data_IF_227071653845
#
_entry.id   IF_227071653845
#
_cell.length_a   1.000
_cell.length_b   1.000
_cell.length_c   1.000
_cell.angle_alpha   90.00
_cell.angle_beta   90.00
_cell.angle_gamma   90.00
#
_symmetry.space_group_name_H-M   'P 1'
#
loop_
_entity.id
_entity.type
_entity.pdbx_description
1 polymer ?
#
# COMPACT_ATOMS: atom_id res chain seq x y z
N UNK A 1 -12.24 3.63 -14.63
CA UNK A 1 -12.99 3.16 -13.87
C UNK A 1 -12.46 3.06 -12.26
N UNK A 2 -11.18 2.98 -11.72
CA UNK A 2 -10.91 2.89 -10.38
C UNK A 2 -10.57 4.29 -9.88
N UNK A 3 -10.11 5.51 -10.97
CA UNK A 3 -10.88 7.02 -10.70
C UNK A 3 -11.42 7.74 -10.54
N UNK A 4 -12.54 6.82 -10.21
CA UNK A 4 -13.97 7.07 -9.49
C UNK A 4 -14.06 6.82 -8.17
N UNK A 5 -13.64 5.92 -7.51
CA UNK A 5 -13.21 5.12 -6.11
C UNK A 5 -12.36 5.46 -5.26
N UNK A 6 -12.33 5.82 -4.13
CA UNK A 6 -11.12 6.28 -3.16
C UNK A 6 -10.27 5.03 -2.99
N UNK A 7 -11.34 4.20 -2.66
CA UNK A 7 -10.82 3.02 -1.51
C UNK A 7 -11.29 1.46 -2.94
N UNK A 8 -10.02 0.60 -2.59
CA UNK A 8 -10.10 -0.40 -3.63
C UNK A 8 -10.28 -1.58 -2.86
N UNK A 9 -10.93 -2.67 -3.23
CA UNK A 9 -10.33 -3.91 -2.19
C UNK A 9 -9.18 -4.53 -2.81
N UNK A 10 -8.09 -4.91 -2.63
CA UNK A 10 -7.13 -5.79 -2.78
C UNK A 10 -6.97 -6.62 -2.12
N UNK A 11 -8.10 -8.06 -2.60
CA UNK A 11 -7.83 -9.47 -1.54
C UNK A 11 -6.54 -9.98 -2.24
N UNK A 12 -5.98 -11.42 -1.23
CA UNK A 12 -4.98 -11.94 -2.07
C UNK A 12 -5.83 -12.80 -2.94
N UNK A 13 -4.61 -13.54 -4.26
CA UNK A 13 -5.17 -14.25 -5.04
C UNK A 13 -5.10 -15.41 -4.75
N UNK A 14 -3.88 -16.21 -5.47
CA UNK A 14 -3.08 -17.69 -5.65
C UNK A 14 -2.47 -17.32 -4.99
N UNK A 15 -1.31 -15.92 -4.51
CA UNK A 15 -0.34 -15.68 -3.33
C UNK A 15 -0.94 -14.61 -2.82
N UNK A 16 0.21 -14.31 -1.58
CA UNK A 16 0.02 -13.00 -1.03
C UNK A 16 -0.08 -11.75 -1.42
N UNK A 17 1.18 -11.65 -2.51
CA UNK A 17 0.92 -10.45 -3.30
C UNK A 17 0.66 -10.48 -4.32
N UNK A 18 0.17 -9.15 -5.16
CA UNK A 18 -1.01 -9.56 -5.83
C UNK A 18 -0.69 -7.74 -6.73
N UNK A 19 -0.20 -8.04 -7.91
CA UNK A 19 -0.13 -6.98 -9.13
C UNK A 19 -1.39 -5.92 -8.82
N UNK A 20 -2.16 -5.88 -8.50
CA UNK A 20 -3.59 -4.94 -8.71
C UNK A 20 -2.81 -3.81 -7.56
N UNK A 21 -2.47 -4.17 -6.38
CA UNK A 21 -2.09 -4.07 -4.88
C UNK A 21 -1.35 -2.55 -5.33
N UNK A 22 -0.43 -2.54 -6.10
CA UNK A 22 0.81 -1.58 -6.49
C UNK A 22 0.52 -0.76 -7.95
N UNK A 23 -0.77 -1.14 -8.75
CA UNK A 23 -1.73 -1.02 -9.85
C UNK A 23 -2.30 0.07 -9.19
N UNK A 24 -3.25 0.11 -7.80
CA UNK A 24 -3.70 0.73 -7.30
C UNK A 24 -3.20 1.55 -6.64
N UNK A 25 -2.09 1.93 -6.21
CA UNK A 25 -1.08 2.77 -5.58
C UNK A 25 -0.32 3.85 -6.93
N UNK A 26 -0.23 3.37 -8.01
CA UNK A 26 -0.15 4.24 -9.04
C UNK A 26 -1.17 4.73 -9.34
N UNK A 27 -2.52 4.23 -9.31
CA UNK A 27 -3.66 5.02 -9.66
C UNK A 27 -4.16 5.82 -8.62
N UNK A 28 -3.31 6.18 -7.28
CA UNK A 28 -3.63 7.15 -6.49
C UNK A 28 -4.72 6.63 -6.02
N UNK A 29 -5.20 5.63 -5.82
CA UNK A 29 -6.32 4.69 -4.89
C UNK A 29 -5.79 4.24 -3.59
N UNK A 30 -6.97 4.45 -2.57
CA UNK A 30 -6.63 3.92 -0.81
C UNK A 30 -6.93 2.16 -1.33
N UNK A 31 -6.17 1.48 -0.96
CA UNK A 31 -5.83 0.43 -0.70
C UNK A 31 -6.47 -0.30 0.27
N UNK A 32 -7.26 -1.14 -0.02
CA UNK A 32 -8.09 -2.37 1.45
C UNK A 32 -7.36 -3.59 1.08
N UNK A 33 -6.75 -3.89 2.20
CA UNK A 33 -6.46 -5.40 1.99
C UNK A 33 -6.45 -6.02 3.57
N UNK A 34 -6.36 -7.44 3.71
CA UNK A 34 -6.25 -7.95 4.62
C UNK A 34 -4.77 -8.00 5.52
N UNK A 35 -4.81 -7.92 6.60
CA UNK A 35 -3.18 -8.36 7.35
C UNK A 35 -2.85 -9.35 7.14
N UNK A 36 -1.21 -9.52 6.85
CA UNK A 36 -0.41 -10.63 6.52
C UNK A 36 1.25 -10.16 6.61
N UNK A 37 1.77 -11.28 6.40
CA UNK A 37 3.29 -10.57 6.42
C UNK A 37 4.48 -10.01 5.49
N UNK A 38 3.24 -9.35 4.39
CA UNK A 38 3.36 -7.94 3.64
C UNK A 38 3.50 -7.47 4.41
N UNK A 39 2.53 -7.03 5.44
CA UNK A 39 2.45 -5.30 6.39
C UNK A 39 3.75 -3.92 5.87
N UNK A 40 4.48 -4.68 6.47
CA UNK A 40 5.84 -3.91 6.45
C UNK A 40 6.19 -3.12 5.26
N UNK A 41 5.95 -4.14 4.23
CA UNK A 41 6.14 -3.40 2.26
C UNK A 41 4.87 -2.25 2.09
N UNK A 42 3.94 -2.08 2.81
CA UNK A 42 3.03 -0.80 2.82
C UNK A 42 3.10 0.50 3.99
N UNK A 43 4.16 0.35 4.49
CA UNK A 43 4.68 1.04 5.24
C UNK A 43 4.48 2.31 4.13
N UNK A 44 3.94 3.47 5.34
CA UNK A 44 3.68 5.19 4.36
C UNK A 44 2.80 4.90 2.90
N UNK A 45 2.42 3.69 2.67
CA UNK A 45 1.97 3.86 1.73
C UNK A 45 -0.01 4.48 1.36
N UNK A 46 -0.84 4.73 0.69
CA UNK A 46 -2.47 4.73 1.08
C UNK A 46 -2.87 3.35 1.06
N UNK A 47 -2.78 2.75 2.35
CA UNK A 47 -3.07 1.12 2.41
C UNK A 47 -4.21 1.47 3.76
N UNK A 48 -5.54 0.99 3.84
CA UNK A 48 -5.70 0.15 5.21
C UNK A 48 -5.96 -1.32 5.11
N UNK A 49 -5.23 -1.47 5.95
CA UNK A 49 -4.84 -3.23 6.59
C UNK A 49 -5.88 -3.79 7.27
N UNK A 50 -7.18 -4.70 7.45
CA UNK A 50 -8.23 -4.75 8.07
C UNK A 50 -7.80 -6.36 8.71
N UNK A 51 -7.90 -6.77 9.55
CA UNK A 51 -7.76 -7.87 10.46
C UNK A 51 -8.72 -9.47 9.68
N UNK A 52 -9.89 -8.61 9.49
CA UNK A 52 -11.58 -9.54 9.05
C UNK A 52 -12.17 -8.75 8.13
N UNK A 53 -12.80 -9.46 6.88
CA UNK A 53 -13.02 -8.20 6.20
C UNK A 53 -14.60 -7.98 6.44
N UNK A 54 -15.33 -8.43 7.73
CA UNK A 54 -16.50 -7.66 8.12
C UNK A 54 -16.28 -6.58 8.67
N UNK A 55 -14.86 -6.22 8.96
CA UNK A 55 -15.02 -4.52 8.95
C UNK A 55 -15.41 -4.00 7.80
N UNK A 56 -15.65 -4.00 6.69
CA UNK A 56 -16.13 -3.91 5.46
C UNK A 56 -17.21 -3.20 5.39
N UNK A 57 -18.06 -4.18 6.34
CA UNK A 57 -19.26 -3.87 6.53
C UNK A 57 -20.35 -2.49 7.53
N UNK A 58 -19.22 -1.96 7.93
CA UNK A 58 -19.26 -0.93 8.43
C UNK A 58 -19.88 0.32 7.98
N UNK A 59 -20.68 1.01 8.08
CA UNK A 59 -21.08 2.30 6.81
C UNK A 59 -19.95 3.33 6.99
N UNK A 60 -19.83 3.33 8.34
CA UNK A 60 -18.79 4.80 8.72
C UNK A 60 -17.22 4.68 8.46
N UNK A 61 -17.13 3.10 8.50
CA UNK A 61 -15.25 2.52 8.43
C UNK A 61 -14.85 3.41 6.90
N UNK A 62 -15.45 3.54 5.32
CA UNK A 62 -14.67 4.14 4.36
C UNK A 62 -14.65 5.73 5.16
N UNK A 63 -15.62 6.52 5.46
CA UNK A 63 -15.48 8.06 5.45
C UNK A 63 -13.98 7.92 6.65
N UNK A 64 -14.04 7.24 8.09
CA UNK A 64 -13.14 6.52 8.67
C UNK A 64 -11.80 6.52 7.91
N UNK A 65 -11.65 5.68 6.82
CA UNK A 65 -10.18 5.40 6.38
C UNK A 65 -9.64 6.46 5.22
N UNK A 66 -11.09 6.87 4.43
CA UNK A 66 -10.01 8.11 3.85
C UNK A 66 -9.78 9.30 4.62
N UNK A 67 -10.25 9.66 5.70
CA UNK A 67 -9.77 10.62 6.71
C UNK A 67 -8.61 10.51 6.81
N UNK A 68 -8.14 8.89 7.35
CA UNK A 68 -6.82 8.56 7.99
C UNK A 68 -5.93 8.61 6.88
N UNK A 69 -5.74 8.24 5.52
CA UNK A 69 -4.59 7.71 4.96
C UNK A 69 -4.65 8.85 3.24
N UNK A 70 -5.76 9.37 3.02
CA UNK A 70 -6.33 10.53 1.55
C UNK A 70 -5.06 10.82 1.12
N UNK A 71 -4.32 11.79 2.27
CA UNK A 71 -2.73 12.47 2.00
C UNK A 71 -1.71 11.47 1.45
N UNK A 72 -1.85 10.26 1.90
CA UNK A 72 -0.41 9.46 1.26
C UNK A 72 -0.98 9.16 -0.31
N UNK A 73 -2.02 9.47 -0.58
CA UNK A 73 -2.29 9.49 -2.49
C UNK A 73 -1.85 9.94 -3.47
N UNK A 74 -0.77 11.02 -2.64
CA UNK A 74 -0.48 12.45 -3.31
C UNK A 74 0.67 11.57 -4.18
N UNK A 75 0.61 11.83 -5.12
CA UNK A 75 1.49 11.47 -6.87
C UNK A 75 2.94 10.98 -6.16
N UNK A 76 3.29 12.57 -5.93
CA UNK A 76 4.75 12.34 -5.79
C UNK A 76 5.03 11.66 -4.44
N UNK A 77 4.68 11.34 -3.52
CA UNK A 77 5.04 11.05 -2.53
C UNK A 77 4.69 9.70 -2.55
N UNK A 78 3.95 8.56 -3.00
CA UNK A 78 3.64 7.13 -4.33
C UNK A 78 4.99 7.28 -4.73
N UNK A 79 5.47 7.91 -5.39
CA UNK A 79 6.25 8.01 -6.50
C UNK A 79 7.57 7.77 -5.82
N UNK A 80 8.17 8.72 -4.83
CA UNK A 80 9.14 8.56 -4.20
C UNK A 80 9.71 7.39 -2.84
N UNK A 81 8.20 7.10 -2.61
CA UNK A 81 8.12 6.03 -1.37
C UNK A 81 8.39 4.42 -2.61
N UNK A 82 7.77 4.43 -3.93
CA UNK A 82 7.74 3.00 -4.60
C UNK A 82 8.93 3.54 -5.44
N UNK A 83 9.91 3.93 -5.67
CA UNK A 83 11.21 4.12 -6.19
C UNK A 83 11.75 3.33 -5.87
N UNK A 84 12.68 2.88 -6.85
CA UNK A 84 13.76 1.50 -6.76
C UNK A 84 14.53 1.53 -5.90
N UNK A 85 15.36 2.80 -6.16
CA UNK A 85 16.30 3.55 -5.18
C UNK A 85 16.25 3.39 -3.89
N UNK A 86 14.83 3.44 -3.50
CA UNK A 86 14.32 4.02 -1.79
C UNK A 86 14.38 2.40 -1.35
N UNK A 87 14.40 1.51 -1.89
CA UNK A 87 14.80 -0.21 -1.38
C UNK A 87 16.17 -0.69 -1.41
N UNK A 88 16.93 -0.15 -3.02
CA UNK A 88 18.06 -0.95 -3.10
C UNK A 88 19.22 0.35 -3.12
N UNK A 89 19.41 1.57 -2.48
CA UNK A 89 20.24 2.29 -1.61
C UNK A 89 20.76 1.64 -0.73
N UNK A 90 19.78 1.30 0.08
CA UNK A 90 20.31 0.41 1.87
C UNK A 90 21.33 -1.07 1.57
N UNK A 91 20.44 -1.17 0.72
CA UNK A 91 20.95 -3.09 0.14
C UNK A 91 22.67 -2.81 -0.13
N UNK A 92 22.46 -1.84 -1.15
CA UNK A 92 23.90 -1.51 -1.52
C UNK A 92 25.05 -1.11 -0.87
N UNK A 93 24.51 0.14 0.32
CA UNK A 93 25.22 0.31 1.62
C UNK A 93 26.04 -0.81 2.27
N UNK A 94 25.14 -1.81 2.71
CA UNK A 94 24.97 -2.83 3.30
C UNK A 94 26.01 -4.07 2.82
N UNK A 95 25.89 -4.48 1.35
CA UNK A 95 26.94 -5.31 0.79
C UNK A 95 28.10 -4.52 0.54
N UNK A 96 28.42 -3.24 0.63
CA UNK A 96 29.80 -2.54 0.50
C UNK A 96 30.42 -2.95 1.90
N UNK A 97 29.59 -2.34 2.71
CA UNK A 97 30.05 -2.12 4.23
C UNK A 97 30.54 -4.01 4.27
N UNK A 98 30.09 -4.82 4.29
CA UNK A 98 30.17 -6.40 4.58
C UNK A 98 31.36 -7.02 3.38
N UNK A 99 31.81 -6.41 2.17
CA UNK A 99 32.88 -6.60 1.40
C UNK A 99 34.27 -6.28 2.08
N UNK A 100 34.10 -5.29 3.16
CA UNK A 100 35.42 -4.82 3.96
C UNK A 100 35.73 -5.15 5.34
#
# INVERSE_FOLDING_TARGET
LYSQYPLVLSTEGNGLDCHRTWELFYLGCIVVTRTSPLDPLYQGLPVIIVDDWHEVRDPDAPRRWIEQVAHLTDRDHVWRRLHPQTYLGPIRQELQHASR
#
